data_IF_486283501174
#
_entry.id   IF_486283501174
#
_cell.length_a   1.000
_cell.length_b   1.000
_cell.length_c   1.000
_cell.angle_alpha   90.00
_cell.angle_beta   90.00
_cell.angle_gamma   90.00
#
_symmetry.space_group_name_H-M   'P 1'
#
loop_
_entity.id
_entity.type
_entity.pdbx_description
1 polymer ?
#
# COMPACT_ATOMS: atom_id res chain seq x y z
N UNK A 1 25.80 -2.57 15.58
CA UNK A 1 24.50 -3.08 16.52
C UNK A 1 23.82 -3.58 15.72
N UNK A 2 23.30 -5.02 16.21
CA UNK A 2 22.77 -5.76 14.95
C UNK A 2 20.88 -5.52 16.43
N UNK A 3 20.08 -4.99 16.03
CA UNK A 3 18.76 -4.10 17.44
C UNK A 3 18.09 -5.68 17.00
N UNK A 4 18.44 -7.12 16.59
CA UNK A 4 17.85 -8.62 16.59
C UNK A 4 18.09 -9.18 18.19
N UNK A 5 18.92 -8.34 19.19
CA UNK A 5 19.05 -9.18 20.76
C UNK A 5 17.69 -9.30 21.18
N UNK A 6 17.28 -10.58 21.56
CA UNK A 6 16.02 -11.10 22.06
C UNK A 6 16.00 -10.08 23.95
N UNK A 7 17.08 -9.24 24.44
CA UNK A 7 17.16 -8.29 25.36
C UNK A 7 16.87 -7.40 25.24
N UNK A 8 16.40 -6.78 23.84
CA UNK A 8 15.89 -5.44 23.64
C UNK A 8 15.09 -5.18 22.97
N UNK A 9 13.76 -6.28 23.21
CA UNK A 9 12.22 -6.42 22.98
C UNK A 9 11.58 -5.17 23.53
N UNK A 10 11.70 -4.23 23.67
CA UNK A 10 11.30 -3.04 23.75
C UNK A 10 9.47 -2.52 23.27
N UNK A 11 8.71 -3.39 23.98
CA UNK A 11 7.28 -3.20 24.09
C UNK A 11 6.84 -2.21 23.41
N UNK A 12 7.60 -1.15 24.28
CA UNK A 12 6.74 0.41 24.15
C UNK A 12 7.15 0.91 22.66
N UNK A 13 8.21 0.69 22.38
CA UNK A 13 8.70 0.30 20.37
C UNK A 13 7.91 -0.01 19.73
N UNK A 14 7.51 -1.35 19.70
CA UNK A 14 6.82 -2.21 19.42
C UNK A 14 5.24 -2.00 19.24
N UNK A 15 4.44 -1.65 20.56
CA UNK A 15 3.78 -0.57 20.57
C UNK A 15 3.20 0.67 19.72
N UNK A 16 4.17 1.68 19.69
CA UNK A 16 4.55 2.72 18.83
C UNK A 16 4.33 2.61 17.32
N UNK A 17 5.09 1.85 17.08
CA UNK A 17 4.94 0.77 15.60
C UNK A 17 3.61 0.88 15.12
N UNK A 18 3.29 -0.16 16.07
CA UNK A 18 1.71 -0.63 15.55
C UNK A 18 0.75 0.51 15.15
N UNK A 19 0.70 1.43 16.99
CA UNK A 19 0.02 2.65 16.34
C UNK A 19 0.14 3.75 14.95
N UNK A 20 1.54 3.57 15.12
CA UNK A 20 2.15 4.11 13.91
C UNK A 20 0.99 3.88 12.66
N UNK A 21 1.52 2.41 12.40
CA UNK A 21 0.41 1.57 11.49
C UNK A 21 -0.87 1.66 10.94
N UNK A 22 -1.51 1.68 12.50
CA UNK A 22 -2.80 1.93 12.77
C UNK A 22 -3.12 3.98 12.16
N UNK A 23 -2.36 4.62 12.44
CA UNK A 23 -3.04 5.72 12.16
C UNK A 23 -2.90 6.10 10.80
N UNK A 24 -1.51 5.82 10.30
CA UNK A 24 -1.40 5.48 8.68
C UNK A 24 -2.73 4.53 8.14
N UNK A 25 -2.75 3.83 8.37
CA UNK A 25 -4.44 2.87 7.74
C UNK A 25 -5.67 3.24 8.04
N UNK A 26 -5.55 4.42 8.94
CA UNK A 26 -6.81 5.05 8.96
C UNK A 26 -6.61 6.10 7.69
N UNK A 27 -5.84 7.12 7.46
CA UNK A 27 -5.76 7.91 6.56
C UNK A 27 -5.65 7.20 5.05
N UNK A 28 -5.10 5.87 5.26
CA UNK A 28 -4.71 5.57 3.58
C UNK A 28 -5.74 4.79 2.94
N UNK A 29 -6.50 4.18 4.18
CA UNK A 29 -7.98 2.95 3.96
C UNK A 29 -9.15 3.89 3.42
N UNK A 30 -9.53 5.22 3.98
CA UNK A 30 -9.72 6.72 3.02
C UNK A 30 -9.51 7.08 1.88
N UNK A 31 -8.02 6.43 1.43
CA UNK A 31 -7.62 7.05 -0.23
C UNK A 31 -8.21 5.82 -1.49
N UNK A 32 -8.44 4.82 -0.90
CA UNK A 32 -8.81 4.28 -1.94
C UNK A 32 -10.35 4.70 -2.98
N UNK A 33 -10.98 5.68 -1.54
CA UNK A 33 -12.17 6.42 -2.22
C UNK A 33 -11.25 7.67 -2.94
N UNK A 34 -10.29 7.90 -2.67
CA UNK A 34 -10.01 9.27 -3.15
C UNK A 34 -9.46 8.90 -4.59
N UNK A 35 -9.88 9.61 -5.65
CA UNK A 35 -9.23 9.31 -7.11
C UNK A 35 -7.60 9.82 -7.20
N UNK A 36 -6.84 10.87 -6.11
CA UNK A 36 -5.62 10.77 -6.47
C UNK A 36 -4.50 9.66 -6.19
N UNK A 37 -4.83 8.91 -5.13
CA UNK A 37 -4.40 7.63 -4.87
C UNK A 37 -4.47 6.79 -5.84
N UNK A 38 -5.19 6.58 -6.45
CA UNK A 38 -5.47 5.92 -7.76
C UNK A 38 -4.37 5.64 -9.01
N UNK A 39 -4.82 7.34 -9.50
CA UNK A 39 -3.95 8.25 -10.30
C UNK A 39 -2.59 8.06 -9.97
N UNK A 40 -1.84 8.12 -8.80
CA UNK A 40 -0.73 7.36 -8.38
C UNK A 40 -0.38 6.55 -8.50
N UNK A 41 -0.94 5.42 -8.30
CA UNK A 41 -0.92 3.88 -8.59
C UNK A 41 -0.98 3.45 -9.94
N UNK A 42 -1.47 4.19 -10.78
CA UNK A 42 -1.69 3.72 -12.54
C UNK A 42 -0.56 4.71 -13.19
N UNK A 43 0.08 5.98 -12.10
CA UNK A 43 1.26 6.88 -12.74
C UNK A 43 2.56 5.77 -12.59
N UNK A 44 2.44 4.92 -11.32
CA UNK A 44 3.81 4.14 -11.18
C UNK A 44 3.82 2.63 -11.92
N UNK A 45 4.45 2.83 -12.82
CA UNK A 45 4.51 1.16 -14.17
C UNK A 45 4.84 0.34 -13.13
N UNK A 46 5.07 0.27 -11.86
CA UNK A 46 5.30 -0.90 -11.30
C UNK A 46 4.08 -1.81 -10.19
N UNK A 47 3.13 -0.52 -10.09
CA UNK A 47 1.85 -1.32 -9.41
C UNK A 47 0.85 -1.10 -10.22
N UNK A 48 0.82 0.06 -10.92
CA UNK A 48 -0.09 -0.32 -12.09
C UNK A 48 -1.08 -1.13 -11.93
N UNK A 49 -0.23 -2.20 -13.33
CA UNK A 49 -0.89 -3.63 -13.56
C UNK A 49 -1.32 -4.48 -11.94
N UNK A 50 -0.91 -4.62 -10.92
CA UNK A 50 -1.38 -5.21 -9.72
C UNK A 50 -2.44 -4.35 -9.49
N UNK A 51 -2.53 -3.09 -9.36
CA UNK A 51 -3.72 -2.29 -9.15
C UNK A 51 -4.80 -2.50 -10.39
N UNK A 52 -4.82 -2.37 -11.38
CA UNK A 52 -5.39 -2.90 -12.28
C UNK A 52 -6.11 -4.22 -11.91
N UNK A 53 -5.48 -5.59 -11.33
CA UNK A 53 -5.88 -6.65 -11.82
C UNK A 53 -6.53 -6.84 -10.82
N UNK A 54 -6.37 -6.02 -9.47
CA UNK A 54 -7.22 -6.44 -8.29
C UNK A 54 -8.71 -5.52 -8.33
N UNK A 55 -8.85 -3.84 -8.81
CA UNK A 55 -9.75 -3.05 -8.63
C UNK A 55 -10.59 -3.41 -10.00
N UNK A 56 -10.02 -3.75 -10.96
CA UNK A 56 -10.97 -3.39 -12.30
C UNK A 56 -11.54 -4.98 -12.82
N UNK A 57 -12.58 -4.56 -13.58
CA UNK A 57 -13.25 -6.15 -14.06
C UNK A 57 -12.19 -6.94 -15.29
N UNK A 58 -12.36 -7.99 -15.46
CA UNK A 58 -11.23 -8.56 -16.53
C UNK A 58 -11.45 -8.27 -17.25
N UNK A 59 -12.79 -7.86 -17.81
CA UNK A 59 -12.77 -7.48 -19.11
C UNK A 59 -11.86 -6.10 -19.64
N UNK A 60 -11.45 -5.61 -18.92
CA UNK A 60 -10.82 -4.01 -19.23
C UNK A 60 -9.45 -4.25 -19.30
N UNK A 61 -9.14 -5.13 -18.49
CA UNK A 61 -7.19 -5.75 -18.40
C UNK A 61 -6.72 -5.66 -19.40
N UNK A 62 -6.98 -6.31 -20.47
CA UNK A 62 -6.38 -6.35 -21.87
C UNK A 62 -6.16 -4.65 -22.66
N UNK A 63 -7.25 -4.11 -22.68
CA UNK A 63 -7.00 -2.73 -23.11
C UNK A 63 -5.97 -1.69 -22.70
N UNK A 64 -5.56 -2.00 -21.07
CA UNK A 64 -4.92 -0.55 -20.44
C UNK A 64 -3.71 -1.74 -20.11
N UNK A 65 -3.26 -3.09 -19.77
CA UNK A 65 -1.66 -3.28 -20.19
C UNK A 65 -1.03 -3.72 -21.65
N UNK A 66 -2.01 -3.31 -22.96
CA UNK A 66 -1.98 -3.07 -23.98
C UNK A 66 -1.17 -1.99 -24.60
N UNK A 67 -1.49 -0.54 -23.77
CA UNK A 67 -1.07 0.81 -24.21
C UNK A 67 -0.43 1.73 -23.55
N UNK A 68 0.67 0.83 -23.35
CA UNK A 68 1.40 1.04 -22.28
C UNK A 68 3.04 0.79 -23.18
#
# INVERSE_FOLDING_TARGET
IQYSDPVTFDNRMLHAIEMGWFVLNKYYTMTEDVPIYAAALLLDPSKRRAYIQQNWPSDWHQSEISGA
#
